data_IF_818208137871
#
_entry.id   IF_818208137871
#
_cell.length_a   1.000
_cell.length_b   1.000
_cell.length_c   1.000
_cell.angle_alpha   90.00
_cell.angle_beta   90.00
_cell.angle_gamma   90.00
#
_symmetry.space_group_name_H-M   'P 1'
#
loop_
_entity.id
_entity.type
_entity.pdbx_description
1 polymer ?
#
# COMPACT_ATOMS: atom_id res chain seq x y z
N UNK A 1 1.91 -36.57 10.73
CA UNK A 1 1.71 -35.48 9.65
C UNK A 1 0.18 -35.48 9.89
N UNK A 2 -0.95 -35.12 10.39
CA UNK A 2 -2.18 -35.30 10.47
C UNK A 2 -3.03 -34.83 9.14
N UNK A 3 -3.65 -36.11 8.37
CA UNK A 3 -4.23 -36.08 7.12
C UNK A 3 -4.92 -34.59 7.06
N UNK A 4 -5.67 -34.36 8.24
CA UNK A 4 -6.87 -33.11 8.22
C UNK A 4 -6.17 -31.80 7.95
N UNK A 5 -5.24 -31.57 7.70
CA UNK A 5 -4.55 -29.92 7.94
C UNK A 5 -4.63 -28.97 6.62
N UNK A 6 -5.74 -28.05 6.69
CA UNK A 6 -5.84 -27.46 5.35
C UNK A 6 -4.49 -26.84 4.37
N UNK A 7 -4.31 -27.00 3.12
CA UNK A 7 -3.15 -26.61 2.77
C UNK A 7 -2.32 -25.21 3.10
N UNK A 8 -1.08 -25.31 3.34
CA UNK A 8 -0.11 -24.46 3.88
C UNK A 8 -0.38 -23.23 3.78
N UNK A 9 -1.03 -22.59 2.57
CA UNK A 9 -1.77 -21.26 2.30
C UNK A 9 -2.66 -20.57 3.40
N UNK A 10 -3.48 -22.08 3.37
CA UNK A 10 -4.74 -21.75 4.26
C UNK A 10 -4.29 -21.66 5.79
N UNK A 11 -3.28 -22.12 6.32
CA UNK A 11 -2.81 -22.06 7.31
C UNK A 11 -2.31 -20.52 8.01
N UNK A 12 -1.36 -20.64 6.72
CA UNK A 12 -0.52 -19.04 6.85
C UNK A 12 -1.87 -17.72 6.70
N UNK A 13 -3.27 -18.28 6.17
CA UNK A 13 -3.86 -16.84 5.91
C UNK A 13 -4.86 -16.99 7.53
N UNK A 14 -5.10 -18.29 7.94
CA UNK A 14 -5.91 -18.22 9.33
C UNK A 14 -4.92 -17.94 10.41
N UNK A 15 -3.70 -18.08 10.32
CA UNK A 15 -2.46 -17.73 11.37
C UNK A 15 -2.60 -15.79 11.34
N UNK A 16 -2.08 -15.36 10.15
CA UNK A 16 -2.22 -13.74 9.64
C UNK A 16 -3.89 -12.74 10.13
N UNK A 17 -5.19 -13.69 9.68
CA UNK A 17 -6.22 -13.36 10.55
C UNK A 17 -6.41 -13.58 11.72
N UNK A 18 -5.78 -14.17 12.81
CA UNK A 18 -5.70 -14.03 14.36
C UNK A 18 -4.31 -12.89 14.79
N UNK A 19 -3.53 -13.16 14.14
CA UNK A 19 -2.17 -11.85 14.65
C UNK A 19 -2.21 -10.87 13.10
N UNK A 20 -2.36 -10.02 13.04
CA UNK A 20 -2.03 -8.89 12.64
C UNK A 20 -0.51 -8.91 12.64
N UNK A 21 -0.25 -9.22 10.97
CA UNK A 21 1.56 -9.30 11.21
C UNK A 21 2.08 -7.90 11.43
N UNK A 22 3.12 -7.98 12.17
CA UNK A 22 4.22 -6.78 11.91
C UNK A 22 5.33 -7.52 10.57
N UNK A 23 4.93 -7.17 9.54
CA UNK A 23 6.50 -7.58 9.01
C UNK A 23 7.40 -6.78 9.35
N UNK A 24 8.77 -7.55 9.67
CA UNK A 24 9.92 -7.68 9.84
C UNK A 24 10.56 -7.13 8.65
N UNK A 25 10.97 -6.11 7.62
CA UNK A 25 11.80 -6.75 6.72
C UNK A 25 13.40 -6.82 6.99
N UNK A 26 13.97 -7.53 6.99
CA UNK A 26 15.18 -7.48 7.75
C UNK A 26 16.03 -7.45 6.33
N UNK A 27 17.14 -6.23 6.50
CA UNK A 27 18.52 -6.26 5.24
C UNK A 27 17.70 -4.97 4.37
N UNK A 28 16.67 -4.05 4.44
CA UNK A 28 15.93 -3.09 3.76
C UNK A 28 16.54 -1.78 4.16
N UNK A 29 17.36 -1.11 3.27
CA UNK A 29 17.56 -0.12 3.40
C UNK A 29 16.28 1.03 3.16
N UNK A 30 16.20 2.10 3.90
CA UNK A 30 15.20 2.86 3.88
C UNK A 30 14.21 3.59 2.72
N UNK A 31 15.39 3.75 2.04
CA UNK A 31 15.26 4.12 0.72
C UNK A 31 14.68 2.70 -0.49
N UNK A 32 15.23 1.71 0.10
CA UNK A 32 14.41 0.57 -0.72
C UNK A 32 13.15 -0.34 -0.41
N UNK A 33 12.63 0.03 1.10
CA UNK A 33 11.54 -0.48 1.96
C UNK A 33 10.12 -0.07 1.33
N UNK A 34 10.39 1.14 0.79
CA UNK A 34 8.90 1.95 0.71
C UNK A 34 8.89 2.34 -1.21
N UNK A 35 9.09 0.92 -1.69
CA UNK A 35 9.15 1.48 -3.37
C UNK A 35 7.82 -0.11 -3.82
N UNK A 36 6.81 0.35 -5.08
CA UNK A 36 5.92 -0.20 -5.57
C UNK A 36 6.41 -1.85 -5.90
N UNK A 37 7.61 -1.97 -6.29
CA UNK A 37 8.43 -3.30 -6.57
C UNK A 37 8.62 -4.20 -4.85
N UNK A 38 8.70 -3.49 -4.07
CA UNK A 38 8.72 -3.90 -2.24
C UNK A 38 7.20 -4.20 -2.34
N UNK A 39 6.58 -3.64 -2.43
CA UNK A 39 5.01 -4.05 -1.82
C UNK A 39 4.53 -5.14 -2.92
N UNK A 40 4.62 -5.43 -4.06
CA UNK A 40 4.52 -6.55 -4.95
C UNK A 40 5.10 -7.77 -4.00
N UNK A 41 6.51 -7.94 -3.89
CA UNK A 41 7.00 -8.50 -2.98
C UNK A 41 5.80 -9.43 -2.31
N UNK A 42 5.80 -8.30 -0.98
CA UNK A 42 5.04 -8.38 -0.46
C UNK A 42 3.59 -9.03 -0.53
N UNK A 43 2.84 -8.88 -1.54
CA UNK A 43 1.38 -8.97 -2.12
C UNK A 43 1.42 -10.41 -2.20
N UNK A 44 2.64 -11.17 -2.48
CA UNK A 44 3.14 -12.69 -2.94
C UNK A 44 3.13 -13.54 -1.50
N UNK A 45 3.45 -12.86 -0.13
CA UNK A 45 2.85 -13.51 0.77
C UNK A 45 1.92 -13.05 1.96
N UNK A 46 1.73 -11.91 1.50
CA UNK A 46 0.19 -11.13 2.36
C UNK A 46 -1.01 -11.76 1.78
N UNK A 47 -1.69 -12.19 3.12
CA UNK A 47 -3.38 -12.17 2.84
C UNK A 47 -4.15 -11.67 2.04
N UNK A 48 -4.79 -11.87 0.63
CA UNK A 48 -5.65 -11.02 0.27
C UNK A 48 -6.76 -10.32 0.92
N UNK A 49 -7.11 -10.66 1.58
CA UNK A 49 -7.86 -9.80 2.67
C UNK A 49 -7.32 -8.61 4.15
N UNK A 50 -6.08 -8.75 3.46
CA UNK A 50 -5.37 -7.77 4.37
C UNK A 50 -4.94 -6.72 3.77
N UNK A 51 -5.96 -5.09 3.95
CA UNK A 51 -5.98 -4.34 3.00
C UNK A 51 -4.18 -3.54 3.64
N UNK A 52 -3.86 -3.04 2.25
CA UNK A 52 -2.53 -2.26 2.27
C UNK A 52 -2.41 -0.87 1.84
N UNK A 53 -1.98 -0.41 2.33
CA UNK A 53 -2.03 1.32 2.57
C UNK A 53 -0.60 1.94 1.89
N UNK A 54 -0.18 2.75 0.66
CA UNK A 54 0.88 3.19 0.34
C UNK A 54 1.37 4.44 0.90
N UNK A 55 2.23 4.54 2.02
CA UNK A 55 2.56 6.09 2.52
C UNK A 55 4.15 6.23 2.88
N UNK A 56 4.04 7.24 2.33
CA UNK A 56 5.38 8.34 2.51
C UNK A 56 5.78 8.25 0.72
N UNK A 57 5.70 9.56 0.50
CA UNK A 57 6.34 9.69 -0.67
C UNK A 57 5.37 9.48 -2.08
N UNK A 58 4.15 9.32 -1.51
CA UNK A 58 2.99 8.67 -2.39
C UNK A 58 2.45 10.29 -3.17
N UNK A 59 1.97 10.20 -4.30
CA UNK A 59 1.39 11.74 -5.11
C UNK A 59 1.13 11.39 -6.14
N UNK A 60 0.46 12.46 -6.94
CA UNK A 60 -0.65 12.17 -8.20
C UNK A 60 0.02 11.50 -9.30
N UNK A 61 1.62 11.74 -9.30
CA UNK A 61 2.13 11.31 -10.79
C UNK A 61 2.47 9.89 -10.50
N UNK A 62 2.62 8.95 -9.21
CA UNK A 62 3.26 8.07 -8.65
C UNK A 62 1.63 7.09 -8.56
N UNK A 63 0.73 7.55 -8.20
CA UNK A 63 -0.25 6.90 -7.48
C UNK A 63 -1.10 5.41 -8.33
N UNK A 64 -0.73 5.42 -9.71
CA UNK A 64 -0.82 4.43 -10.41
C UNK A 64 0.25 3.47 -10.25
N UNK A 65 1.49 3.47 -10.00
CA UNK A 65 2.85 2.02 -9.72
C UNK A 65 2.23 1.61 -8.02
N UNK A 66 1.32 2.51 -7.64
CA UNK A 66 1.42 1.58 -6.46
C UNK A 66 0.10 0.94 -5.79
N UNK A 67 -1.01 1.56 -7.08
CA UNK A 67 -2.46 0.48 -7.18
C UNK A 67 -1.87 -0.79 -7.98
N UNK A 68 -0.87 -0.49 -8.93
CA UNK A 68 -0.48 -1.74 -10.08
C UNK A 68 0.45 -3.16 -9.18
N UNK A 69 0.98 -2.25 -8.03
CA UNK A 69 1.85 -2.96 -7.23
C UNK A 69 0.41 -3.86 -6.38
N UNK A 70 -0.47 -3.82 -6.10
CA UNK A 70 -1.72 -3.99 -5.09
C UNK A 70 -1.50 -3.07 -3.86
N UNK A 71 -1.99 -1.92 -3.97
CA UNK A 71 -1.96 -1.26 -2.88
C UNK A 71 -3.71 -1.16 -2.85
N UNK A 72 -4.63 -1.04 -1.67
CA UNK A 72 -5.72 -0.89 -1.88
C UNK A 72 -6.24 0.40 -1.30
N UNK A 73 -5.04 1.43 -0.95
CA UNK A 73 -5.19 2.70 -1.27
C UNK A 73 -3.97 3.65 -0.55
N UNK A 74 -4.07 4.73 -0.61
CA UNK A 74 -2.71 5.66 -0.22
C UNK A 74 -3.12 6.77 0.52
N UNK A 75 -2.21 6.95 1.24
CA UNK A 75 -1.76 7.89 2.59
C UNK A 75 -0.82 9.41 1.83
N UNK A 76 -1.25 10.25 2.00
CA UNK A 76 -0.82 11.60 1.76
C UNK A 76 -0.65 12.41 3.00
N UNK A 77 1.18 12.77 2.95
CA UNK A 77 1.24 14.10 3.71
C UNK A 77 1.52 15.19 3.07
N UNK A 78 2.55 15.86 3.11
CA UNK A 78 3.28 16.72 2.34
C UNK A 78 2.83 17.16 1.26
N UNK A 79 2.39 15.91 0.47
CA UNK A 79 2.04 16.00 -0.77
C UNK A 79 0.85 16.85 -1.29
N UNK A 80 0.11 16.63 0.00
CA UNK A 80 -1.41 16.77 -0.17
C UNK A 80 -1.00 18.47 0.30
N UNK A 81 -0.84 17.96 1.87
CA UNK A 81 -0.60 19.57 2.63
C UNK A 81 1.04 19.99 3.14
N UNK A 82 0.80 21.23 3.06
CA UNK A 82 1.97 21.61 3.84
C UNK A 82 1.66 23.16 4.76
N UNK A 83 2.13 23.33 6.45
CA UNK A 83 1.74 25.02 7.00
C UNK A 83 1.66 26.20 6.07
N UNK A 84 2.84 25.98 4.83
CA UNK A 84 2.91 27.07 3.75
C UNK A 84 2.32 27.03 2.48
N UNK A 85 1.26 26.24 2.55
CA UNK A 85 0.18 25.73 1.52
C UNK A 85 -1.31 27.11 1.71
N UNK A 86 -1.79 27.57 1.13
CA UNK A 86 -3.00 28.00 1.36
C UNK A 86 -4.42 27.27 1.12
N UNK A 87 -5.39 27.23 1.37
CA UNK A 87 -7.01 26.26 1.17
C UNK A 87 -6.90 26.16 -0.21
N UNK A 88 -6.55 27.35 -1.13
CA UNK A 88 -6.67 27.05 -2.54
C UNK A 88 -5.61 25.72 -3.03
N UNK A 89 -4.63 26.17 -2.34
CA UNK A 89 -3.58 25.14 -2.65
C UNK A 89 -3.42 23.86 -2.40
N UNK A 90 -3.82 23.67 -1.50
CA UNK A 90 -4.71 22.30 -0.77
C UNK A 90 -5.84 21.87 -1.71
N UNK A 91 -6.62 22.56 -1.64
CA UNK A 91 -8.33 21.97 -2.76
C UNK A 91 -7.59 21.69 -3.83
N UNK A 92 -6.20 22.38 -4.51
CA UNK A 92 -5.94 22.10 -6.12
C UNK A 92 -5.04 20.50 -5.90
N UNK A 93 -3.97 20.57 -4.87
CA UNK A 93 -3.41 19.38 -5.01
C UNK A 93 -4.27 18.10 -4.46
N UNK A 94 -5.73 17.92 -3.52
CA UNK A 94 -6.88 17.29 -3.30
C UNK A 94 -7.35 16.77 -4.60
N UNK A 95 -7.58 17.67 -5.42
CA UNK A 95 -8.40 17.24 -6.46
C UNK A 95 -7.43 16.66 -7.52
N UNK A 96 -6.20 17.01 -7.68
CA UNK A 96 -5.49 16.23 -8.54
C UNK A 96 -4.80 14.84 -7.96
N UNK A 97 -5.27 14.51 -6.55
CA UNK A 97 -4.90 13.28 -6.03
C UNK A 97 -6.41 12.47 -6.30
N UNK A 98 -7.00 13.30 -6.15
CA UNK A 98 -8.86 12.62 -6.44
C UNK A 98 -8.30 11.64 -8.11
N UNK A 99 -8.51 12.74 -8.79
CA UNK A 99 -8.43 12.70 -10.30
C UNK A 99 -7.76 11.49 -10.61
N UNK A 100 -6.23 11.66 -9.95
CA UNK A 100 -5.20 10.78 -10.75
C UNK A 100 -5.72 9.19 -9.61
N UNK A 101 -6.29 8.89 -8.51
CA UNK A 101 -6.44 7.89 -7.87
C UNK A 101 -7.91 7.37 -9.02
N UNK A 102 -8.86 7.85 -9.46
CA UNK A 102 -9.77 7.92 -10.17
C UNK A 102 -9.41 6.54 -11.85
N UNK A 103 -8.34 7.69 -12.14
CA UNK A 103 -7.33 7.35 -13.20
C UNK A 103 -7.18 5.76 -13.30
N UNK A 104 -5.94 5.94 -11.86
CA UNK A 104 -5.49 4.90 -11.55
C UNK A 104 -6.59 3.52 -11.53
N UNK A 105 -7.36 3.76 -11.21
CA UNK A 105 -8.48 2.49 -10.99
C UNK A 105 -9.30 2.17 -12.03
N UNK A 106 -9.61 2.93 -12.99
CA UNK A 106 -10.18 2.70 -14.38
C UNK A 106 -9.41 1.76 -15.68
N UNK A 107 -8.28 1.76 -15.19
CA UNK A 107 -7.35 0.78 -15.98
C UNK A 107 -6.79 -0.40 -15.43
#
# INVERSE_FOLDING_TARGET
>A
MSPDQPPAAARLSQALARCPLVAILRGVRPDEGASPAVLKAQRAVLPRAVPVLAVGGVDAGNLASWFAAGADGAGMASSLYQPAFTPAETGRRAAALVDAAAAARAG
#
